data_IF_827040047750
#
_entry.id   IF_827040047750
#
_cell.length_a   1.000
_cell.length_b   1.000
_cell.length_c   1.000
_cell.angle_alpha   90.00
_cell.angle_beta   90.00
_cell.angle_gamma   90.00
#
_symmetry.space_group_name_H-M   'P 1'
#
loop_
_entity.id
_entity.type
_entity.pdbx_description
1 polymer ?
#
# COMPACT_ATOMS: atom_id res chain seq x y z
N UNK A 1 23.00 12.22 12.97
CA UNK A 1 22.82 13.48 11.99
C UNK A 1 20.88 13.68 11.99
N UNK A 2 20.67 14.91 12.37
CA UNK A 2 19.14 15.10 12.10
C UNK A 2 18.37 15.90 11.37
N UNK A 3 17.91 15.79 10.53
CA UNK A 3 17.03 17.04 10.16
C UNK A 3 16.88 17.33 8.34
N UNK A 4 16.16 16.19 8.54
CA UNK A 4 15.24 16.40 6.88
C UNK A 4 13.63 15.07 7.34
N UNK A 5 13.11 15.02 8.59
CA UNK A 5 12.11 14.40 9.13
C UNK A 5 10.58 14.34 8.63
N UNK A 6 10.56 13.86 7.79
CA UNK A 6 8.81 13.17 7.07
C UNK A 6 8.29 12.37 8.06
N UNK A 7 7.10 12.47 8.53
CA UNK A 7 6.52 11.61 9.75
C UNK A 7 6.65 9.96 9.08
N UNK A 8 6.78 8.94 9.47
CA UNK A 8 7.03 7.64 9.21
C UNK A 8 6.31 7.31 10.32
N UNK A 9 5.11 7.38 10.92
CA UNK A 9 4.32 6.56 12.08
C UNK A 9 4.95 5.13 11.77
N UNK A 10 5.38 4.43 12.60
CA UNK A 10 5.58 2.66 12.99
C UNK A 10 6.51 2.59 11.71
N UNK A 11 6.93 2.78 11.08
CA UNK A 11 7.91 2.97 10.42
C UNK A 11 7.33 2.71 8.59
N UNK A 12 6.31 3.25 8.56
CA UNK A 12 5.41 2.64 7.37
C UNK A 12 5.60 3.44 6.12
N UNK A 13 6.60 4.80 6.25
CA UNK A 13 7.06 4.96 5.15
C UNK A 13 7.93 4.61 4.08
N UNK A 14 8.14 3.73 4.96
CA UNK A 14 9.92 2.63 4.60
C UNK A 14 9.53 2.11 3.22
N UNK A 15 8.23 1.87 2.40
CA UNK A 15 8.53 1.44 0.63
C UNK A 15 8.89 3.21 0.14
N UNK A 16 8.44 4.36 0.43
CA UNK A 16 8.99 5.28 -0.19
C UNK A 16 10.05 6.16 0.14
N UNK A 17 10.90 5.81 1.40
CA UNK A 17 11.40 6.24 1.44
C UNK A 17 13.24 6.37 0.73
N UNK A 18 13.54 5.69 -0.16
CA UNK A 18 14.32 5.93 -1.53
C UNK A 18 13.87 7.40 -2.14
N UNK A 19 12.65 7.92 -2.04
CA UNK A 19 12.58 8.01 -3.41
C UNK A 19 12.15 9.77 -2.31
N UNK A 20 11.31 9.86 -1.38
CA UNK A 20 11.08 10.78 -0.58
C UNK A 20 12.75 11.86 0.08
N UNK A 21 13.62 11.05 0.33
CA UNK A 21 14.87 11.29 1.29
C UNK A 21 15.23 12.55 -0.06
N UNK A 22 15.13 12.52 -1.15
CA UNK A 22 15.52 12.71 -2.37
C UNK A 22 14.67 14.56 -2.65
N UNK A 23 13.74 14.49 -1.91
CA UNK A 23 13.30 15.71 -2.66
C UNK A 23 12.73 16.35 -0.82
N UNK A 24 12.39 17.61 -1.49
CA UNK A 24 11.33 17.99 -0.25
C UNK A 24 10.20 17.40 -0.07
N UNK A 25 10.20 17.05 1.25
CA UNK A 25 8.63 16.35 1.87
C UNK A 25 7.32 17.29 1.70
N UNK A 26 7.03 17.51 -0.20
CA UNK A 26 5.97 18.04 0.08
C UNK A 26 5.10 17.80 -1.35
N UNK A 27 3.45 17.91 -1.50
CA UNK A 27 2.87 17.46 -2.53
C UNK A 27 3.56 18.74 -3.49
N UNK A 28 4.35 18.48 -4.20
CA UNK A 28 5.47 19.32 -5.18
C UNK A 28 5.49 18.64 -6.70
N UNK A 29 4.38 19.11 -7.71
CA UNK A 29 4.66 18.59 -8.86
C UNK A 29 6.26 18.29 -9.73
N UNK A 30 6.84 19.27 -9.07
CA UNK A 30 8.27 19.33 -9.52
C UNK A 30 9.08 18.60 -9.10
N UNK A 31 9.15 18.16 -8.00
CA UNK A 31 9.60 16.99 -7.47
C UNK A 31 9.21 15.48 -7.72
N UNK A 32 8.30 15.47 -8.40
CA UNK A 32 7.90 14.14 -9.02
C UNK A 32 8.29 14.06 -10.36
N UNK A 33 8.46 14.98 -11.22
CA UNK A 33 9.66 15.26 -12.07
C UNK A 33 10.46 14.91 -12.36
N UNK A 34 11.42 15.65 -11.41
CA UNK A 34 13.01 15.36 -10.94
C UNK A 34 13.16 13.90 -10.36
N UNK A 35 12.34 13.00 -9.66
CA UNK A 35 12.52 11.30 -9.28
C UNK A 35 11.59 10.72 -10.66
N UNK A 36 10.99 11.66 -11.62
CA UNK A 36 10.63 10.46 -12.77
C UNK A 36 11.96 10.43 -14.05
N UNK A 37 12.24 11.92 -14.01
CA UNK A 37 13.20 11.70 -15.13
C UNK A 37 14.60 10.90 -14.85
N UNK A 38 14.60 10.40 -13.85
CA UNK A 38 15.80 9.38 -13.30
C UNK A 38 15.45 8.06 -13.66
N UNK A 39 14.17 7.50 -13.87
CA UNK A 39 13.42 6.92 -14.48
C UNK A 39 13.10 6.00 -15.67
N UNK A 40 13.06 4.75 -15.96
CA UNK A 40 12.33 4.76 -17.19
C UNK A 40 11.59 3.56 -16.20
N UNK A 41 10.09 4.27 -15.86
CA UNK A 41 8.73 3.90 -15.47
C UNK A 41 7.40 3.78 -16.28
N UNK A 42 7.17 2.58 -16.96
CA UNK A 42 6.33 2.55 -17.99
C UNK A 42 5.10 1.38 -17.73
N UNK A 43 3.98 1.74 -18.36
CA UNK A 43 2.95 0.91 -17.97
C UNK A 43 3.13 -0.04 -19.08
N UNK A 44 2.28 -0.97 -18.55
CA UNK A 44 1.79 -2.14 -19.32
C UNK A 44 1.61 -2.24 -20.93
N UNK A 45 0.75 -1.45 -21.02
CA UNK A 45 1.30 -0.66 -22.54
C UNK A 45 1.95 -0.33 -23.38
N UNK A 46 2.98 -0.12 -22.63
CA UNK A 46 4.60 0.18 -23.11
C UNK A 46 4.75 2.09 -23.29
N UNK A 47 3.60 2.48 -22.57
CA UNK A 47 3.63 4.22 -22.14
C UNK A 47 4.77 4.63 -21.40
N UNK A 48 5.71 5.51 -21.49
CA UNK A 48 6.10 6.13 -20.13
C UNK A 48 5.58 6.68 -19.88
N UNK A 49 5.55 6.49 -17.70
CA UNK A 49 5.00 7.57 -17.35
C UNK A 49 5.25 8.43 -17.21
N UNK A 50 4.20 9.55 -16.97
CA UNK A 50 4.08 10.86 -16.57
C UNK A 50 3.21 11.53 -15.47
N UNK A 51 3.80 12.34 -15.03
CA UNK A 51 2.21 13.27 -14.10
C UNK A 51 1.98 14.71 -14.40
N UNK A 52 1.08 14.61 -14.84
CA UNK A 52 0.20 16.18 -15.43
C UNK A 52 -0.91 16.52 -14.81
N UNK A 53 -1.10 17.91 -14.85
CA UNK A 53 -2.32 18.29 -14.15
C UNK A 53 -3.42 17.62 -14.81
N UNK A 54 -4.50 17.70 -14.09
CA UNK A 54 -5.91 16.98 -14.82
C UNK A 54 -6.28 17.57 -15.94
N UNK A 55 -6.87 16.88 -16.77
CA UNK A 55 -6.74 17.37 -18.50
C UNK A 55 -8.25 17.47 -18.16
N UNK A 56 -8.79 18.54 -18.73
CA UNK A 56 -10.04 18.58 -18.96
C UNK A 56 -10.94 18.34 -19.91
N UNK A 57 -10.72 17.11 -20.40
CA UNK A 57 -11.53 16.59 -21.67
C UNK A 57 -11.70 14.87 -20.70
N UNK A 58 -12.95 14.44 -21.37
CA UNK A 58 -13.59 13.23 -20.54
C UNK A 58 -13.24 11.43 -20.40
N UNK A 59 -11.64 11.46 -20.76
CA UNK A 59 -11.07 10.58 -21.12
C UNK A 59 -11.15 9.88 -19.44
N UNK A 60 -11.08 8.51 -19.05
CA UNK A 60 -11.25 8.04 -18.03
C UNK A 60 -9.53 8.21 -17.64
N UNK A 61 -9.39 8.28 -16.16
CA UNK A 61 -8.58 8.49 -15.61
C UNK A 61 -7.73 6.74 -16.06
N UNK A 62 -7.92 5.49 -15.69
CA UNK A 62 -7.29 4.39 -15.76
C UNK A 62 -7.23 4.48 -17.28
N UNK A 63 -8.08 4.55 -18.67
CA UNK A 63 -7.73 4.44 -19.73
C UNK A 63 -6.70 5.62 -19.98
N UNK A 64 -6.07 6.59 -19.50
CA UNK A 64 -5.68 7.84 -20.11
C UNK A 64 -4.33 7.39 -19.44
N UNK A 65 -3.83 6.76 -18.17
CA UNK A 65 -2.93 6.11 -17.83
C UNK A 65 -2.14 4.94 -18.85
N UNK A 66 -2.84 4.19 -19.09
CA UNK A 66 -2.81 3.19 -20.54
C UNK A 66 -2.43 3.68 -21.34
N UNK A 67 -3.44 4.42 -22.00
CA UNK A 67 -3.23 5.10 -23.62
C UNK A 67 -2.01 5.79 -23.86
N UNK A 68 -1.40 7.01 -22.67
CA UNK A 68 -0.76 7.86 -22.85
C UNK A 68 0.38 7.77 -21.76
N UNK A 69 0.29 6.89 -20.76
CA UNK A 69 1.09 7.27 -19.48
C UNK A 69 1.03 8.40 -18.37
N UNK A 70 -0.12 8.93 -18.66
CA UNK A 70 -0.55 10.16 -18.03
C UNK A 70 -1.59 10.00 -16.81
N UNK A 71 -0.49 10.29 -15.26
CA UNK A 71 -0.99 10.52 -14.15
C UNK A 71 -1.28 11.57 -13.61
N UNK A 72 -2.97 11.82 -13.55
CA UNK A 72 -3.36 13.04 -13.53
C UNK A 72 -2.40 13.48 -11.78
N UNK A 73 -1.94 14.47 -11.82
CA UNK A 73 -1.61 15.25 -10.57
C UNK A 73 -1.66 16.29 -10.21
N UNK A 74 -2.89 16.31 -8.89
CA UNK A 74 -3.46 18.14 -9.02
C UNK A 74 -2.55 18.90 -8.02
N UNK A 75 -2.16 19.88 -8.31
CA UNK A 75 -1.22 20.87 -7.78
C UNK A 75 -1.58 20.54 -5.72
N UNK A 76 -0.49 20.61 -4.88
CA UNK A 76 -0.85 20.27 -3.73
C UNK A 76 -1.78 19.33 -3.20
N UNK A 77 -1.77 18.02 -3.59
CA UNK A 77 -2.59 17.09 -3.43
C UNK A 77 -1.73 15.80 -3.05
N UNK A 78 -1.69 15.96 -1.80
CA UNK A 78 -1.15 14.74 -0.91
C UNK A 78 -1.58 13.47 -1.73
N UNK A 79 -2.49 12.83 -1.48
CA UNK A 79 -3.38 12.18 -2.34
C UNK A 79 -2.81 11.15 -3.79
N UNK A 80 -2.52 12.37 -4.43
CA UNK A 80 -2.14 12.57 -5.68
C UNK A 80 -0.36 12.60 -5.93
N UNK A 81 0.12 12.95 -4.59
CA UNK A 81 1.68 12.92 -4.52
C UNK A 81 2.11 11.81 -4.13
N UNK A 82 1.40 11.13 -3.27
CA UNK A 82 1.75 9.68 -2.95
C UNK A 82 1.24 8.37 -3.85
N UNK A 83 0.17 8.75 -4.73
CA UNK A 83 -0.42 7.94 -5.83
C UNK A 83 1.30 7.68 -6.43
N UNK A 84 1.30 9.27 -7.02
CA UNK A 84 2.79 8.97 -7.68
C UNK A 84 3.96 8.60 -7.04
N UNK A 85 4.45 8.95 -6.35
CA UNK A 85 5.44 7.94 -5.46
C UNK A 85 5.49 6.07 -5.29
N UNK A 86 3.95 5.89 -5.18
CA UNK A 86 3.62 4.57 -5.37
C UNK A 86 3.99 4.06 -6.66
N UNK A 87 3.40 4.99 -7.83
CA UNK A 87 3.81 4.20 -9.11
C UNK A 87 5.43 3.89 -9.14
N UNK A 88 6.17 5.00 -8.75
CA UNK A 88 7.71 5.14 -8.83
C UNK A 88 8.69 4.20 -7.97
N UNK A 89 7.90 3.88 -6.45
CA UNK A 89 8.17 1.98 -5.50
C UNK A 89 7.53 0.85 -6.41
N UNK A 90 6.50 1.03 -7.09
CA UNK A 90 5.90 -0.51 -7.12
C UNK A 90 5.61 -0.14 -8.53
N UNK A 91 6.50 0.02 -9.67
CA UNK A 91 6.25 0.23 -10.98
C UNK A 91 5.44 -0.95 -11.75
N UNK A 92 5.85 -2.60 -11.38
CA UNK A 92 5.12 -3.72 -12.21
C UNK A 92 3.83 -3.38 -11.57
N UNK A 93 4.01 -3.66 -10.56
CA UNK A 93 2.48 -3.98 -9.90
C UNK A 93 1.45 -2.54 -10.12
N UNK A 94 1.84 -1.31 -9.87
CA UNK A 94 0.75 -0.74 -10.37
C UNK A 94 0.54 -0.28 -12.12
N UNK A 95 1.03 -1.08 -12.97
CA UNK A 95 1.21 -1.19 -14.28
C UNK A 95 -0.14 -2.42 -14.74
N UNK A 96 0.54 -3.16 -13.96
CA UNK A 96 -0.43 -4.32 -13.51
C UNK A 96 -2.11 -4.68 -13.24
N UNK A 97 -2.28 -3.36 -12.21
CA UNK A 97 -3.43 -2.90 -11.93
C UNK A 97 -4.17 -1.62 -12.91
N UNK A 98 -3.59 -1.16 -13.53
CA UNK A 98 -3.97 0.00 -14.48
C UNK A 98 -4.66 -1.26 -15.60
N UNK A 99 -3.75 -2.22 -15.99
CA UNK A 99 -4.08 -2.99 -17.33
C UNK A 99 -5.49 -3.66 -16.94
N UNK A 100 -5.12 -4.10 -15.96
CA UNK A 100 -6.92 -4.72 -14.85
C UNK A 100 -7.63 -4.20 -14.92
N UNK A 101 -7.35 -3.08 -14.47
CA UNK A 101 -8.72 -1.59 -14.61
C UNK A 101 -8.91 -1.65 -15.93
N UNK A 102 -8.25 -1.29 -17.10
CA UNK A 102 -8.65 -1.38 -18.51
C UNK A 102 -9.11 -2.45 -18.91
N UNK A 103 -9.03 -3.15 -18.36
CA UNK A 103 -9.01 -5.07 -18.94
C UNK A 103 -10.94 -5.19 -18.68
N UNK A 104 -10.81 -5.11 -17.03
CA UNK A 104 -12.25 -4.91 -16.27
C UNK A 104 -12.75 -3.92 -17.07
N UNK A 105 -12.86 -2.41 -17.24
CA UNK A 105 -14.06 -1.70 -17.92
C UNK A 105 -14.48 -1.77 -19.31
N UNK A 106 -13.99 -2.78 -19.91
CA UNK A 106 -14.02 -3.44 -21.44
C UNK A 106 -15.25 -4.30 -21.64
N UNK A 107 -15.39 -4.88 -20.38
CA UNK A 107 -16.79 -5.68 -20.37
C UNK A 107 -17.86 -5.08 -19.65
N UNK A 108 -19.20 -4.70 -20.60
CA UNK A 108 -20.28 -3.94 -20.67
C UNK A 108 -20.98 -4.95 -19.20
N UNK A 109 -20.99 -5.90 -19.04
CA UNK A 109 -22.57 -6.70 -18.38
C UNK A 109 -22.41 -7.10 -16.53
N UNK A 110 -21.51 -6.14 -16.09
CA UNK A 110 -21.55 -5.77 -14.90
C UNK A 110 -21.13 -4.63 -14.13
N UNK A 111 -22.11 -4.12 -13.87
CA UNK A 111 -21.88 -2.07 -13.35
C UNK A 111 -20.82 -2.66 -11.73
N UNK A 112 -20.00 -2.07 -11.62
CA UNK A 112 -19.16 -1.83 -10.95
C UNK A 112 -18.17 -3.22 -10.19
N UNK A 113 -18.07 -3.96 -11.15
CA UNK A 113 -17.61 -5.23 -11.34
C UNK A 113 -16.89 -5.56 -9.59
N UNK A 114 -16.87 -6.84 -9.01
CA UNK A 114 -16.37 -6.96 -7.75
C UNK A 114 -14.73 -7.05 -7.93
N UNK A 115 -14.54 -7.42 -8.89
CA UNK A 115 -13.04 -6.99 -9.17
C UNK A 115 -12.03 -5.57 -9.31
N UNK A 116 -13.32 -4.90 -9.81
CA UNK A 116 -12.78 -3.67 -10.14
C UNK A 116 -12.87 -3.07 -8.43
N UNK A 117 -13.64 -2.95 -7.68
CA UNK A 117 -13.96 -2.37 -6.18
C UNK A 117 -13.05 -3.27 -5.36
N UNK A 118 -12.49 -4.41 -5.44
CA UNK A 118 -11.43 -4.73 -5.10
C UNK A 118 -10.08 -4.52 -5.79
N UNK A 119 -9.79 -4.02 -6.27
CA UNK A 119 -8.56 -3.47 -6.93
C UNK A 119 -8.89 -2.42 -6.67
N UNK A 120 -9.60 -1.34 -6.93
CA UNK A 120 -9.75 -0.06 -6.34
C UNK A 120 -9.48 0.13 -4.66
N UNK A 121 -9.77 -0.91 -4.00
CA UNK A 121 -9.62 -0.75 -2.60
C UNK A 121 -7.91 -1.02 -2.09
N UNK A 122 -8.00 -2.18 -3.14
CA UNK A 122 -6.23 -2.24 -2.69
C UNK A 122 -5.21 -1.36 -3.17
N UNK A 123 -5.59 -0.74 -4.55
CA UNK A 123 -4.57 0.52 -4.93
C UNK A 123 -4.86 1.43 -3.68
N UNK A 124 -6.21 1.78 -3.14
CA UNK A 124 -6.52 3.06 -1.76
C UNK A 124 -5.39 2.66 -0.26
N UNK A 125 -5.91 1.28 0.04
CA UNK A 125 -5.34 1.05 1.27
C UNK A 125 -4.90 -0.49 1.52
N UNK A 126 -4.19 -0.67 0.39
CA UNK A 126 -3.13 -1.93 -0.01
C UNK A 126 -2.01 -1.88 1.27
N UNK A 127 -2.06 -2.77 1.98
CA UNK A 127 -0.52 -3.39 2.18
C UNK A 127 0.65 -4.23 2.39
N UNK A 128 1.92 -4.84 2.21
CA UNK A 128 1.97 -6.51 2.05
C UNK A 128 2.85 -6.35 3.02
N UNK A 129 1.85 -7.42 4.28
CA UNK A 129 2.96 -8.17 5.23
C UNK A 129 3.82 -9.39 5.18
N UNK A 130 4.59 -9.50 5.43
CA UNK A 130 5.68 -10.21 4.91
C UNK A 130 6.71 -10.79 6.17
N UNK A 131 6.62 -11.91 6.37
CA UNK A 131 7.33 -12.57 7.82
C UNK A 131 7.68 -13.57 7.69
N UNK A 132 9.06 -13.88 8.76
CA UNK A 132 10.17 -15.35 8.65
C UNK A 132 9.48 -15.99 9.68
N UNK A 133 8.42 -15.75 10.61
CA UNK A 133 7.81 -16.22 11.83
C UNK A 133 6.39 -16.14 11.39
N UNK A 134 5.93 -18.20 11.02
CA UNK A 134 4.73 -18.27 10.38
C UNK A 134 3.30 -17.74 11.31
N UNK A 135 4.04 -18.18 12.40
CA UNK A 135 2.59 -18.36 13.61
C UNK A 135 2.22 -16.63 13.80
N UNK A 136 3.62 -15.23 13.59
CA UNK A 136 2.89 -14.22 13.37
C UNK A 136 1.34 -13.77 12.49
N UNK A 137 1.87 -14.53 11.31
CA UNK A 137 0.89 -14.58 10.51
C UNK A 137 -0.85 -14.60 10.62
N UNK A 138 -0.44 -16.39 11.66
CA UNK A 138 -1.32 -16.86 12.32
C UNK A 138 -2.29 -15.76 12.87
N UNK A 139 -1.48 -15.29 14.34
CA UNK A 139 -2.11 -13.98 14.87
C UNK A 139 -3.07 -12.88 13.80
N UNK A 140 -2.28 -12.70 12.90
CA UNK A 140 -3.16 -11.81 11.76
C UNK A 140 -4.48 -12.22 11.22
N UNK A 141 -3.66 -13.43 11.10
CA UNK A 141 -5.64 -14.21 9.85
C UNK A 141 -6.51 -14.55 11.16
N UNK A 142 -6.28 -14.97 12.68
CA UNK A 142 -6.98 -14.89 13.51
C UNK A 142 -7.58 -14.00 14.45
N UNK A 143 -7.15 -12.43 13.98
CA UNK A 143 -7.27 -11.42 14.13
C UNK A 143 -7.15 -11.36 16.00
N UNK A 144 -5.89 -12.06 16.55
CA UNK A 144 -5.10 -11.99 17.85
C UNK A 144 -4.88 -10.69 17.86
N UNK A 145 -5.23 -9.33 17.95
CA UNK A 145 -4.50 -7.94 17.51
C UNK A 145 -3.48 -8.13 19.23
N UNK A 146 -4.07 -8.02 20.30
CA UNK A 146 -2.89 -7.81 21.42
C UNK A 146 -2.19 -9.20 21.55
N UNK A 147 -2.50 -10.43 21.44
CA UNK A 147 -1.48 -11.29 21.00
C UNK A 147 -0.20 -10.97 19.76
N UNK A 148 -0.72 -10.66 18.52
CA UNK A 148 0.24 -10.01 17.68
C UNK A 148 0.68 -8.88 18.02
N UNK A 149 0.60 -7.46 18.50
CA UNK A 149 0.93 -6.13 18.63
C UNK A 149 1.59 -6.09 20.08
N UNK A 150 1.48 -6.74 20.96
CA UNK A 150 1.67 -6.42 22.19
C UNK A 150 2.33 -7.82 23.01
N UNK A 151 1.79 -9.03 23.04
CA UNK A 151 2.46 -9.67 23.76
C UNK A 151 3.67 -10.29 22.78
N UNK A 152 3.48 -10.11 21.46
CA UNK A 152 4.56 -11.05 20.62
C UNK A 152 5.36 -9.75 19.98
N UNK A 153 5.23 -8.16 20.80
CA UNK A 153 5.96 -7.45 20.20
C UNK A 153 7.17 -7.31 20.04
N UNK A 154 8.33 -7.86 20.79
CA UNK A 154 9.81 -8.37 20.14
C UNK A 154 9.77 -8.86 19.22
N UNK A 155 9.10 -9.83 19.11
CA UNK A 155 9.26 -10.87 17.93
C UNK A 155 8.75 -10.37 16.63
N UNK A 156 7.85 -9.11 16.17
CA UNK A 156 7.22 -8.39 15.28
C UNK A 156 8.50 -7.51 14.73
N UNK A 157 9.22 -6.84 15.49
CA UNK A 157 10.56 -6.08 15.10
C UNK A 157 11.69 -7.19 14.33
N UNK A 158 11.71 -8.09 15.00
CA UNK A 158 12.54 -8.78 14.09
C UNK A 158 12.08 -9.70 13.06
N UNK A 159 10.87 -10.10 12.59
CA UNK A 159 10.05 -11.40 12.52
C UNK A 159 9.46 -10.37 11.05
N UNK A 160 8.91 -9.84 11.49
CA UNK A 160 7.60 -9.20 10.51
C UNK A 160 7.69 -7.70 9.83
N UNK A 161 7.71 -7.88 8.80
CA UNK A 161 7.28 -5.96 7.90
C UNK A 161 6.69 -6.00 7.46
N UNK A 162 6.29 -4.15 7.23
CA UNK A 162 5.10 -3.99 6.39
C UNK A 162 5.40 -3.27 5.39
N UNK A 163 4.69 -3.12 3.75
CA UNK A 163 5.25 -2.52 2.79
C UNK A 163 3.65 -2.01 2.72
N UNK A 164 3.39 -0.54 2.73
CA UNK A 164 2.25 -0.14 2.18
C UNK A 164 2.46 -0.11 0.46
N UNK A 165 1.21 -0.33 0.23
CA UNK A 165 0.80 0.05 -1.06
C UNK A 165 -0.45 1.06 -1.38
N UNK A 166 -0.77 1.01 -0.71
CA UNK A 166 -2.25 2.04 -0.66
C UNK A 166 -1.61 3.80 -0.46
N UNK A 167 -1.78 3.88 -1.68
CA UNK A 167 -1.76 5.26 -1.45
C UNK A 167 -2.48 6.40 -0.63
N UNK A 168 -3.99 5.82 -0.83
CA UNK A 168 -4.53 6.89 0.34
C UNK A 168 -4.30 6.40 1.80
N UNK A 169 -3.74 5.71 2.33
CA UNK A 169 -2.97 4.81 3.26
C UNK A 169 -1.73 5.55 3.97
N UNK A 170 -1.17 6.34 3.10
CA UNK A 170 0.23 7.49 3.32
C UNK A 170 -0.48 8.12 3.48
N UNK A 171 -1.61 9.48 3.03
CA UNK A 171 -2.06 10.60 3.11
C UNK A 171 -3.04 10.35 4.37
N UNK A 172 -3.77 9.49 4.67
CA UNK A 172 -4.19 8.99 6.34
C UNK A 172 -2.93 8.86 7.34
N UNK A 173 -1.96 8.52 6.82
CA UNK A 173 -0.94 8.31 8.00
C UNK A 173 -0.42 9.54 8.36
N UNK A 174 -0.16 11.29 7.43
CA UNK A 174 0.26 12.32 7.48
C UNK A 174 -1.26 12.31 9.19
N UNK A 175 -1.95 11.97 9.83
CA UNK A 175 -2.43 12.62 10.47
C UNK A 175 -3.91 10.83 11.15
N UNK A 176 -3.07 9.90 11.57
CA UNK A 176 -3.81 9.16 11.64
C UNK A 176 -4.36 9.41 12.47
N UNK A 177 -5.97 7.80 12.32
CA UNK A 177 -6.60 7.82 13.18
C UNK A 177 -7.48 7.16 13.78
N UNK A 178 -8.34 6.76 14.99
CA UNK A 178 -8.70 5.68 15.23
C UNK A 178 -9.45 4.79 14.34
N UNK A 179 -9.27 3.43 14.72
CA UNK A 179 -9.69 2.54 13.08
C UNK A 179 -9.44 2.30 11.68
N UNK A 180 -8.24 3.41 11.35
CA UNK A 180 -7.26 3.27 10.28
C UNK A 180 -6.54 1.81 9.93
N UNK A 181 -7.10 1.33 8.95
CA UNK A 181 -7.06 -0.16 8.51
C UNK A 181 -7.11 -0.50 7.67
N UNK A 182 -5.67 -1.28 6.87
CA UNK A 182 -4.98 -1.58 5.89
C UNK A 182 -5.81 -3.01 5.13
N UNK A 183 -5.16 -3.27 3.94
CA UNK A 183 -6.22 -4.32 3.25
C UNK A 183 -4.73 -5.39 3.33
N UNK A 184 -4.20 -6.32 4.27
CA UNK A 184 -3.33 -7.15 3.95
C UNK A 184 -3.18 -7.77 2.66
N UNK A 185 -1.71 -8.14 2.24
CA UNK A 185 -1.44 -9.72 1.36
C UNK A 185 -0.68 -10.05 2.08
N UNK A 186 -0.44 -11.66 2.80
CA UNK A 186 0.29 -12.21 3.55
C UNK A 186 1.36 -12.85 3.01
N UNK A 187 2.45 -12.86 2.73
CA UNK A 187 3.96 -13.90 2.20
C UNK A 187 4.99 -14.30 3.80
N UNK A 188 4.86 -15.51 3.64
CA UNK A 188 5.94 -16.09 4.06
C UNK A 188 7.40 -16.02 3.73
N UNK A 189 8.51 -15.84 4.20
CA UNK A 189 9.88 -15.43 3.55
C UNK A 189 10.78 -15.97 4.95
N UNK A 190 11.90 -16.07 4.55
CA UNK A 190 13.01 -16.74 5.39
C UNK A 190 13.63 -15.84 5.44
N UNK A 191 13.82 -15.76 7.15
CA UNK A 191 14.62 -15.04 7.73
C UNK A 191 15.74 -14.47 6.78
N UNK A 192 17.08 -14.98 6.10
CA UNK A 192 18.22 -14.27 5.04
C UNK A 192 17.39 -13.12 4.32
N UNK A 193 16.15 -13.74 3.79
CA UNK A 193 15.24 -12.35 2.82
C UNK A 193 15.15 -11.16 3.72
N UNK A 194 15.14 -11.16 5.28
CA UNK A 194 14.82 -10.01 5.92
C UNK A 194 16.21 -9.24 6.02
N UNK A 195 17.24 -9.73 5.97
CA UNK A 195 18.38 -9.28 6.15
C UNK A 195 18.98 -8.55 4.78
N UNK A 196 18.46 -9.03 3.31
CA UNK A 196 18.69 -8.30 2.11
C UNK A 196 18.43 -6.85 2.16
N UNK A 197 19.09 -6.03 1.24
CA UNK A 197 18.74 -4.53 1.37
C UNK A 197 17.50 -4.26 1.18
N UNK A 198 16.68 -3.24 1.53
CA UNK A 198 15.46 -2.73 1.76
C UNK A 198 15.14 -2.74 0.42
N UNK A 199 15.71 -2.22 -0.58
CA UNK A 199 15.36 -1.87 -2.48
C UNK A 199 15.45 -3.00 -2.80
N UNK A 200 16.14 -4.41 -2.76
CA UNK A 200 15.95 -5.58 -2.76
C UNK A 200 14.77 -5.96 -2.40
N UNK A 201 14.36 -6.02 -1.28
CA UNK A 201 13.10 -5.94 -0.89
C UNK A 201 12.08 -6.22 -1.51
N UNK A 202 12.12 -4.80 -1.63
CA UNK A 202 11.30 -3.79 -1.98
C UNK A 202 10.74 -4.56 -3.60
N UNK A 203 11.43 -4.01 -4.39
CA UNK A 203 11.83 -5.11 -5.78
C UNK A 203 11.00 -6.64 -5.90
N UNK A 204 11.77 -7.43 -5.21
CA UNK A 204 11.01 -8.29 -4.65
C UNK A 204 9.42 -8.71 -4.08
N UNK A 205 8.91 -7.83 -3.59
CA UNK A 205 7.61 -7.07 -3.30
C UNK A 205 6.92 -6.99 -4.42
N UNK A 206 7.45 -6.01 -5.18
CA UNK A 206 6.74 -5.38 -6.22
C UNK A 206 6.37 -6.67 -7.79
N UNK A 207 7.66 -7.55 -7.73
CA UNK A 207 7.24 -8.49 -8.36
C UNK A 207 6.28 -9.37 -8.41
N UNK A 208 6.22 -10.05 -6.60
CA UNK A 208 5.24 -10.90 -6.02
C UNK A 208 4.21 -10.58 -6.47
N UNK A 209 3.63 -8.80 -5.63
CA UNK A 209 2.44 -8.10 -6.49
C UNK A 209 1.75 -8.12 -7.95
N UNK A 210 2.67 -7.73 -8.50
CA UNK A 210 2.38 -7.87 -9.77
C UNK A 210 2.03 -9.10 -10.64
N UNK A 211 2.89 -10.31 -10.23
CA UNK A 211 2.24 -11.48 -10.15
C UNK A 211 1.04 -11.91 -10.07
N UNK A 212 0.62 -11.86 -8.90
CA UNK A 212 -0.66 -11.60 -7.84
C UNK A 212 -2.02 -10.64 -8.85
N UNK A 213 -1.83 -10.38 -9.09
CA UNK A 213 -2.25 -9.01 -9.53
C UNK A 213 -2.94 -9.72 -10.89
N UNK A 214 -1.85 -9.73 -11.76
CA UNK A 214 -1.37 -10.59 -13.12
C UNK A 214 -2.31 -12.09 -13.00
N UNK A 215 -2.50 -12.88 -11.97
CA UNK A 215 -3.46 -13.67 -11.28
C UNK A 215 -4.39 -14.03 -10.88
N UNK A 216 -4.83 -12.79 -10.81
CA UNK A 216 -6.17 -12.30 -10.11
C UNK A 216 -6.45 -12.44 -8.49
N UNK A 217 -5.34 -12.92 -8.27
CA UNK A 217 -5.46 -13.37 -6.47
C UNK A 217 -5.93 -11.74 -5.80
N UNK A 218 -5.97 -11.15 -6.21
CA UNK A 218 -6.78 -9.81 -6.08
C UNK A 218 -7.80 -9.19 -6.31
N UNK A 219 -8.86 -10.26 -6.92
CA UNK A 219 -10.20 -9.62 -7.10
C UNK A 219 -11.29 -9.95 -6.42
N UNK A 220 -10.73 -10.14 -5.57
CA UNK A 220 -12.07 -10.68 -4.64
C UNK A 220 -11.60 -9.99 -3.22
N UNK A 221 -12.14 -8.86 -2.60
CA UNK A 221 -12.15 -8.09 -1.31
C UNK A 221 -11.83 -9.13 -0.45
N UNK A 222 -12.34 -10.35 -0.07
CA UNK A 222 -12.19 -11.60 0.96
C UNK A 222 -10.72 -12.06 0.75
N UNK A 223 -10.23 -11.73 0.07
CA UNK A 223 -8.86 -12.42 -0.43
C UNK A 223 -7.54 -11.60 0.60
N UNK A 224 -8.25 -10.10 1.03
CA UNK A 224 -7.47 -9.34 1.75
C UNK A 224 -7.85 -9.68 3.23
N UNK A 225 -6.70 -9.37 4.12
CA UNK A 225 -6.88 -9.85 5.67
C UNK A 225 -6.90 -8.00 6.24
N UNK A 226 -7.92 -7.65 6.79
CA UNK A 226 -7.90 -6.69 7.85
C UNK A 226 -6.89 -6.00 8.49
N UNK A 227 -5.96 -5.17 8.82
CA UNK A 227 -4.78 -4.70 9.52
C UNK A 227 -5.26 -3.61 9.97
N UNK A 228 -4.94 -3.40 11.67
CA UNK A 228 -5.42 -1.80 12.03
C UNK A 228 -3.73 -1.24 12.01
N UNK A 229 -3.80 -0.53 11.35
CA UNK A 229 -2.51 0.08 11.39
C UNK A 229 -2.01 0.94 12.40
N UNK A 230 -2.76 1.15 13.27
CA UNK A 230 -2.89 1.82 14.99
C UNK A 230 -2.32 0.98 15.54
N UNK A 231 -2.44 -0.54 15.46
CA UNK A 231 -1.62 -1.26 16.04
C UNK A 231 -0.64 -1.52 16.07
N UNK A 232 0.42 -1.09 15.30
CA UNK A 232 1.24 -1.16 14.74
C UNK A 232 2.75 -0.40 15.53
N UNK A 233 3.64 -0.94 16.25
CA UNK A 233 4.25 -0.88 17.35
C UNK A 233 4.67 1.04 16.59
N UNK A 234 4.99 2.13 17.57
CA UNK A 234 5.20 3.35 16.91
C UNK A 234 4.66 4.12 16.23
N UNK A 235 2.83 3.98 15.85
CA UNK A 235 1.86 4.80 14.79
C UNK A 235 1.21 5.36 16.27
N UNK A 236 1.40 5.13 16.89
CA UNK A 236 0.25 6.19 18.06
C UNK A 236 1.40 5.61 19.78
N UNK A 237 1.39 6.96 20.20
CA UNK A 237 2.01 7.13 21.55
C UNK A 237 1.06 5.95 22.33
N UNK A 238 -0.21 5.47 22.02
CA UNK A 238 -1.29 5.13 23.07
C UNK A 238 -0.87 3.78 23.07
N UNK A 239 -0.66 3.11 21.79
CA UNK A 239 -0.62 1.68 21.58
C UNK A 239 0.95 0.98 22.75
N UNK A 240 1.42 1.96 23.34
CA UNK A 240 2.48 2.04 24.48
C UNK A 240 1.90 0.71 25.26
N UNK A 241 0.23 1.12 25.64
CA UNK A 241 -0.32 0.55 26.47
C UNK A 241 -0.97 -0.61 26.11
N UNK A 242 -0.81 -1.70 26.95
CA UNK A 242 -1.47 -2.80 26.79
C UNK A 242 -3.08 -3.04 26.95
N UNK A 243 -3.90 -2.01 27.75
CA UNK A 243 -4.77 -1.37 27.47
C UNK A 243 -5.75 -0.96 26.11
N UNK A 244 -5.24 -0.55 25.47
CA UNK A 244 -5.29 0.22 24.17
C UNK A 244 -5.70 -1.45 23.55
N UNK A 245 -5.35 -1.79 23.26
CA UNK A 245 -5.56 -3.45 22.39
C UNK A 245 -6.66 -3.73 22.82
N UNK A 246 -7.58 -3.24 24.32
CA UNK A 246 -8.37 -3.96 24.77
C UNK A 246 -9.58 -3.17 23.94
N UNK A 247 -9.33 -2.44 22.47
CA UNK A 247 -10.33 -1.39 22.34
C UNK A 247 -11.31 -2.62 21.29
N UNK A 248 -12.65 -3.08 21.88
CA UNK A 248 -12.96 -4.31 20.36
C UNK A 248 -13.63 -3.37 19.20
N UNK A 249 -13.82 -2.35 19.51
CA UNK A 249 -14.59 -1.26 18.02
C UNK A 249 -13.46 -0.93 16.79
N UNK A 250 -11.58 -0.84 17.35
CA UNK A 250 -10.89 -0.50 16.84
C UNK A 250 -10.06 -1.93 16.47
N UNK A 251 -9.96 -3.34 17.19
CA UNK A 251 -9.66 -4.36 17.30
C UNK A 251 -10.47 -5.58 17.15
N UNK A 252 -11.47 -5.43 16.21
CA UNK A 252 -11.98 -6.36 15.98
C UNK A 252 -12.01 -8.00 16.11
N UNK A 253 -12.51 -8.60 16.84
CA UNK A 253 -11.98 -9.99 16.84
C UNK A 253 -12.79 -10.83 15.09
N UNK A 254 -12.31 -10.36 13.96
CA UNK A 254 -12.94 -11.02 13.44
C UNK A 254 -14.15 -10.91 12.27
N UNK A 255 -14.33 -11.15 11.12
CA UNK A 255 -15.38 -11.03 10.38
C UNK A 255 -16.70 -11.68 10.69
N UNK A 256 -17.55 -10.73 11.08
CA UNK A 256 -18.88 -11.09 11.47
C UNK A 256 -19.37 -11.87 10.43
N UNK A 257 -19.71 -13.28 10.87
CA UNK A 257 -21.01 -14.08 9.92
C UNK A 257 -21.83 -13.48 10.07
N UNK A 258 -22.78 -13.15 8.86
CA UNK A 258 -23.89 -12.41 8.50
C UNK A 258 -24.77 -13.52 9.19
N UNK A 259 -25.60 -13.97 10.19
CA UNK A 259 -26.30 -14.38 10.71
C UNK A 259 -27.74 -14.59 9.19
N UNK A 260 -27.66 -15.57 8.45
CA UNK A 260 -28.62 -15.77 7.60
C UNK A 260 -30.02 -15.76 8.12
#
# INVERSE_FOLDING_TARGET
MSGCGWPSPGGLFAPLSPLIERIPFAPAKASLDALNARRDVRTASGRRLSFVPPPGDAMNYETRIWTRGEVSTRPGSWHDFFNALVWLSFPLSKATLNARHVAAMAVPMAGRGRERDAMTHFDECGVVVVSCDSSLLGLLRAFQWKALFWERRPDLARALRCFVFGHASYEQLLQPFRGLTAKAVLHEVREDWLCVPPSAQLAAIDRWLAGELAAGRCADPRAFHPLPLMGLPGVTPDNENPAYYDDRWQFRSGRQRRSV
#
